data_IF_158592208702
#
_entry.id   IF_158592208702
#
_cell.length_a   1.000
_cell.length_b   1.000
_cell.length_c   1.000
_cell.angle_alpha   90.00
_cell.angle_beta   90.00
_cell.angle_gamma   90.00
#
_symmetry.space_group_name_H-M   'P 1'
#
loop_
_entity.id
_entity.type
_entity.pdbx_description
1 polymer ?
#
# COMPACT_ATOMS: atom_id res chain seq x y z
N UNK A 1 -9.93 3.77 14.19
CA UNK A 1 -8.63 5.53 14.89
C UNK A 1 -7.71 5.43 13.54
N UNK A 2 -7.73 6.56 12.54
CA UNK A 2 -6.86 7.01 11.92
C UNK A 2 -5.42 6.55 12.40
N UNK A 3 -3.98 6.44 12.15
CA UNK A 3 -2.33 6.61 12.54
C UNK A 3 -2.78 8.03 12.04
N UNK A 4 -3.40 9.03 11.41
CA UNK A 4 -2.75 10.01 11.53
C UNK A 4 -3.34 11.00 12.84
N UNK A 5 -4.49 10.31 13.43
CA UNK A 5 -4.73 10.92 14.99
C UNK A 5 -3.94 10.45 16.13
N UNK A 6 -3.19 9.74 15.75
CA UNK A 6 -2.30 9.34 16.65
C UNK A 6 -0.94 9.96 16.73
N UNK A 7 -0.77 11.05 17.37
CA UNK A 7 0.84 11.71 18.14
C UNK A 7 1.91 11.08 17.96
N UNK A 8 1.52 9.99 18.19
CA UNK A 8 3.06 9.02 18.51
C UNK A 8 3.55 8.36 17.07
N UNK A 9 2.63 8.41 15.62
CA UNK A 9 3.13 8.51 14.71
C UNK A 9 3.13 9.74 13.91
N UNK A 10 4.19 9.40 13.12
CA UNK A 10 4.12 10.54 11.76
C UNK A 10 4.11 9.63 10.17
N UNK A 11 3.30 10.39 9.59
CA UNK A 11 3.54 9.82 8.18
C UNK A 11 4.77 10.02 7.22
N UNK A 12 5.11 8.92 6.61
CA UNK A 12 6.16 9.28 5.63
C UNK A 12 5.59 9.04 4.28
N UNK A 13 5.40 8.47 4.01
CA UNK A 13 5.02 7.90 2.37
C UNK A 13 3.54 7.02 2.49
N UNK A 14 3.21 7.02 0.71
CA UNK A 14 2.39 6.26 0.56
C UNK A 14 2.34 5.68 -0.61
N UNK A 15 2.56 4.34 -0.78
CA UNK A 15 1.93 3.18 -2.06
C UNK A 15 0.89 2.99 -2.09
N UNK A 16 0.71 2.66 -3.69
CA UNK A 16 -0.73 2.63 -3.94
C UNK A 16 -0.59 1.08 -4.79
N UNK A 17 -1.61 0.46 -4.55
CA UNK A 17 -1.67 -1.04 -5.28
C UNK A 17 -3.05 -1.22 -5.96
N UNK A 18 -2.55 -1.15 -7.36
CA UNK A 18 -4.02 -1.07 -8.45
C UNK A 18 -4.31 -2.47 -8.88
N UNK A 19 -5.19 -2.64 -8.91
CA UNK A 19 -5.83 -4.24 -9.33
C UNK A 19 -7.58 -4.17 -9.61
N UNK A 20 -7.77 -5.21 -10.73
CA UNK A 20 -8.89 -5.54 -10.59
C UNK A 20 -10.14 -5.70 -9.84
N UNK A 21 -11.01 -5.10 -9.32
CA UNK A 21 -11.91 -5.22 -8.10
C UNK A 21 -11.99 -6.76 -8.03
N UNK A 22 -12.47 -7.30 -9.13
CA UNK A 22 -12.90 -8.78 -9.32
C UNK A 22 -11.74 -9.61 -8.91
N UNK A 23 -10.38 -9.45 -8.69
CA UNK A 23 -9.45 -10.00 -7.74
C UNK A 23 -9.55 -9.64 -6.30
N UNK A 24 -10.09 -9.11 -5.80
CA UNK A 24 -10.01 -8.76 -4.32
C UNK A 24 -9.77 -9.82 -3.85
N UNK A 25 -8.82 -9.93 -2.61
CA UNK A 25 -9.18 -10.88 -1.58
C UNK A 25 -9.51 -10.87 -0.35
N UNK A 26 -9.92 -12.19 -0.29
CA UNK A 26 -11.00 -11.94 1.19
C UNK A 26 -9.74 -11.71 1.87
N UNK A 27 -10.51 -11.73 3.49
CA UNK A 27 -9.81 -11.22 4.45
C UNK A 27 -8.68 -12.00 5.27
N UNK A 28 -9.25 -13.15 5.28
CA UNK A 28 -8.48 -14.51 5.76
C UNK A 28 -7.53 -14.77 4.78
N UNK A 29 -7.37 -14.39 3.44
CA UNK A 29 -6.11 -14.24 2.62
C UNK A 29 -4.78 -13.49 2.89
N UNK A 30 -5.64 -12.13 3.67
CA UNK A 30 -4.37 -11.05 3.98
C UNK A 30 -4.20 -11.35 5.53
N UNK A 31 -4.71 -12.15 6.27
CA UNK A 31 -4.80 -12.67 7.62
C UNK A 31 -3.46 -13.74 7.30
N UNK A 32 -3.68 -14.84 6.15
CA UNK A 32 -2.73 -15.97 6.37
C UNK A 32 -1.48 -15.26 5.97
N UNK A 33 -1.32 -14.31 4.43
CA UNK A 33 -0.39 -13.66 3.87
C UNK A 33 0.29 -12.70 5.11
N UNK A 34 -0.14 -12.36 5.64
CA UNK A 34 0.73 -11.40 6.84
C UNK A 34 1.07 -12.14 7.67
N UNK A 35 0.70 -13.40 8.00
CA UNK A 35 1.49 -14.49 8.96
C UNK A 35 2.46 -15.07 8.59
N UNK A 36 2.48 -15.27 7.55
CA UNK A 36 3.47 -15.92 7.23
C UNK A 36 4.83 -15.06 6.80
N UNK A 37 4.61 -14.20 7.17
CA UNK A 37 6.09 -12.82 7.48
C UNK A 37 6.83 -13.05 8.28
N UNK A 38 5.81 -14.04 9.37
CA UNK A 38 6.15 -13.84 11.02
C UNK A 38 5.84 -12.78 11.71
N UNK A 39 6.54 -12.90 13.01
CA UNK A 39 6.29 -11.78 13.77
C UNK A 39 6.50 -9.90 13.89
N UNK A 40 7.41 -10.14 12.79
CA UNK A 40 7.69 -8.51 12.43
C UNK A 40 6.52 -7.91 12.21
N UNK A 41 5.48 -8.11 11.95
CA UNK A 41 3.53 -7.76 11.59
C UNK A 41 2.95 -8.06 12.94
N UNK A 42 2.33 -7.09 13.34
CA UNK A 42 0.95 -7.24 14.34
C UNK A 42 -0.14 -6.50 13.64
N UNK A 43 -1.60 -7.27 13.32
CA UNK A 43 -2.79 -6.43 12.94
C UNK A 43 -2.98 -6.53 14.70
N UNK A 44 -3.53 -4.69 14.82
CA UNK A 44 -4.37 -3.75 15.45
C UNK A 44 -6.27 -4.33 14.91
N UNK A 45 -6.73 -3.57 14.64
CA UNK A 45 -7.84 -3.67 14.52
C UNK A 45 -8.15 -3.33 12.68
N UNK A 46 -9.01 -4.59 12.71
CA UNK A 46 -9.16 -4.68 10.90
C UNK A 46 -10.87 -4.06 11.08
N UNK A 47 -11.19 -4.05 9.89
CA UNK A 47 -12.55 -3.75 9.12
C UNK A 47 -12.55 -4.25 7.95
N UNK A 48 -13.74 -5.14 7.71
CA UNK A 48 -14.28 -5.87 6.60
C UNK A 48 -15.82 -5.83 6.21
N UNK A 49 -15.96 -5.90 4.89
CA UNK A 49 -17.30 -5.69 4.58
C UNK A 49 -18.38 -6.77 4.84
N UNK A 50 -19.53 -6.62 4.60
CA UNK A 50 -20.65 -8.05 4.97
C UNK A 50 -20.23 -9.41 3.68
N UNK A 51 -18.94 -9.18 2.96
CA UNK A 51 -18.66 -10.16 1.87
C UNK A 51 -17.28 -10.67 2.50
N UNK A 52 -17.00 -10.37 3.60
CA UNK A 52 -16.10 -10.87 4.47
C UNK A 52 -14.26 -10.62 3.79
N UNK A 53 -14.48 -9.22 3.03
CA UNK A 53 -13.64 -8.45 2.20
C UNK A 53 -12.77 -7.17 2.90
N UNK A 54 -11.73 -7.37 2.94
CA UNK A 54 -11.09 -6.32 3.42
C UNK A 54 -11.53 -4.64 3.05
N UNK A 55 -11.71 -4.09 4.15
CA UNK A 55 -12.10 -2.41 3.87
C UNK A 55 -11.11 -1.55 4.79
N UNK A 56 -10.26 -2.06 5.78
CA UNK A 56 -8.94 -1.70 6.30
C UNK A 56 -8.55 -2.37 7.29
N UNK A 57 -6.81 -1.81 6.88
CA UNK A 57 -6.14 -2.88 8.27
C UNK A 57 -5.29 -2.32 8.50
N UNK A 58 -4.98 -2.03 9.86
CA UNK A 58 -3.91 -1.05 10.59
C UNK A 58 -2.88 -2.18 10.59
N UNK A 59 -1.13 -2.01 10.47
CA UNK A 59 -0.25 -3.55 10.40
C UNK A 59 0.52 -2.48 11.49
N UNK A 60 0.59 -2.93 12.51
CA UNK A 60 2.46 -2.59 13.83
C UNK A 60 2.71 -3.31 13.09
N UNK A 61 4.23 -2.31 12.91
CA UNK A 61 5.75 -3.37 12.76
C UNK A 61 7.09 -2.78 13.91
N UNK A 62 6.49 -3.45 14.79
CA UNK A 62 7.33 -2.96 15.78
C UNK A 62 8.98 -2.69 16.11
N UNK A 63 9.65 -3.92 15.50
CA UNK A 63 10.68 -4.11 15.29
C UNK A 63 11.35 -2.94 14.12
N UNK A 64 10.59 -2.47 13.52
CA UNK A 64 11.08 -1.26 12.31
C UNK A 64 10.76 0.18 12.69
N UNK A 65 10.15 -0.02 14.18
CA UNK A 65 9.27 1.25 14.77
C UNK A 65 8.15 2.03 13.41
N UNK A 66 7.48 1.32 12.83
CA UNK A 66 6.63 1.76 11.81
C UNK A 66 5.50 1.07 12.31
N UNK A 67 4.34 1.46 11.47
CA UNK A 67 3.41 1.06 11.36
C UNK A 67 2.39 1.39 9.95
N UNK A 68 1.09 0.44 9.04
CA UNK A 68 1.05 0.89 7.78
C UNK A 68 -0.39 0.71 7.74
N UNK A 69 -1.24 2.12 7.53
CA UNK A 69 -2.76 1.69 7.32
C UNK A 69 -3.26 1.13 6.05
N UNK A 70 -3.79 0.39 5.75
CA UNK A 70 -3.90 -0.46 4.58
C UNK A 70 -5.52 -0.15 3.85
N UNK A 71 -5.93 0.40 2.91
CA UNK A 71 -7.59 1.47 2.84
C UNK A 71 -7.51 0.77 1.44
N UNK A 72 -8.85 -0.40 1.39
CA UNK A 72 -9.53 -0.38 0.31
C UNK A 72 -10.10 0.79 -0.25
N UNK A 73 -10.03 1.16 -1.56
CA UNK A 73 -10.43 2.57 -2.60
C UNK A 73 -11.21 2.25 -4.02
N UNK A 74 -12.35 2.31 -4.20
CA UNK A 74 -12.94 1.65 -5.55
C UNK A 74 -13.60 3.28 -6.48
N UNK A 75 -14.26 3.09 -7.41
CA UNK A 75 -14.83 4.29 -8.09
C UNK A 75 -14.75 4.80 -9.09
N UNK A 76 -15.13 6.28 -9.09
CA UNK A 76 -14.55 6.79 -10.05
C UNK A 76 -12.91 7.48 -9.62
N UNK A 77 -12.57 8.13 -8.40
CA UNK A 77 -11.94 8.12 -7.93
C UNK A 77 -10.63 7.80 -8.64
N UNK A 78 -10.41 6.00 -8.59
CA UNK A 78 -9.47 5.32 -9.06
C UNK A 78 -9.62 5.82 -10.68
N UNK A 79 -10.37 5.67 -11.35
CA UNK A 79 -10.43 5.76 -12.73
C UNK A 79 -9.90 6.49 -13.48
N UNK A 80 -10.17 8.00 -12.46
CA UNK A 80 -9.53 9.44 -12.82
C UNK A 80 -8.06 9.32 -12.58
N UNK A 81 -7.68 8.63 -11.71
CA UNK A 81 -6.33 8.29 -11.14
C UNK A 81 -5.88 7.58 -12.34
N UNK A 82 -5.92 6.60 -12.61
CA UNK A 82 -6.06 5.43 -13.51
C UNK A 82 -5.47 6.23 -14.61
N UNK A 83 -6.41 7.07 -15.55
CA UNK A 83 -6.68 7.84 -16.49
C UNK A 83 -5.28 8.58 -16.73
N UNK A 84 -5.26 9.64 -15.49
CA UNK A 84 -4.22 10.59 -15.33
C UNK A 84 -2.81 10.08 -15.65
N UNK A 85 -2.58 8.48 -14.74
CA UNK A 85 -1.29 7.80 -14.61
C UNK A 85 -1.20 7.78 -16.15
N UNK A 86 -2.42 7.01 -17.00
CA UNK A 86 -1.27 6.66 -18.59
C UNK A 86 -1.07 7.83 -19.34
N UNK A 87 -1.88 9.38 -19.05
CA UNK A 87 -1.32 10.22 -19.67
C UNK A 87 0.02 10.93 -19.54
N UNK A 88 0.51 10.42 -18.36
CA UNK A 88 1.50 10.88 -17.87
C UNK A 88 2.29 9.77 -18.45
N UNK A 89 2.64 8.75 -18.52
CA UNK A 89 3.33 7.38 -19.27
C UNK A 89 3.54 7.36 -20.38
N UNK A 90 4.78 7.61 -21.41
CA UNK A 90 4.58 8.13 -22.75
C UNK A 90 5.46 6.57 -23.20
N UNK A 91 4.64 6.45 -24.33
CA UNK A 91 5.20 4.72 -24.77
C UNK A 91 6.95 4.68 -25.42
N UNK A 92 7.07 6.50 -25.26
CA UNK A 92 9.03 6.16 -25.56
C UNK A 92 9.48 6.33 -24.59
N UNK A 93 9.56 6.08 -23.59
CA UNK A 93 10.08 6.46 -22.19
C UNK A 93 10.03 5.34 -21.43
N UNK A 94 9.07 3.90 -21.88
CA UNK A 94 8.67 2.65 -21.37
C UNK A 94 10.31 1.89 -21.03
N UNK A 95 10.43 1.42 -19.91
CA UNK A 95 11.54 0.57 -19.51
C UNK A 95 11.37 -1.13 -19.98
N UNK A 96 12.07 -1.79 -20.69
CA UNK A 96 11.59 -2.96 -20.99
C UNK A 96 11.02 -3.62 -19.28
N UNK A 97 9.87 -4.27 -20.38
CA UNK A 97 8.73 -5.05 -19.25
C UNK A 97 7.41 -3.68 -19.04
N UNK A 98 8.19 -2.59 -18.77
CA UNK A 98 6.49 -1.69 -18.47
C UNK A 98 5.75 -1.46 -19.55
N UNK A 99 5.46 -2.22 -20.63
CA UNK A 99 4.13 -2.27 -21.49
C UNK A 99 3.43 -3.19 -21.06
N UNK A 100 3.83 -4.48 -20.47
CA UNK A 100 3.25 -4.81 -19.68
C UNK A 100 2.42 -4.70 -18.93
N UNK A 101 2.90 -3.45 -18.04
CA UNK A 101 2.39 -2.99 -16.59
C UNK A 101 1.18 -2.22 -17.17
N UNK A 102 1.43 -1.24 -18.32
CA UNK A 102 0.50 -0.29 -18.73
C UNK A 102 -0.76 -1.48 -19.06
N UNK A 103 -0.68 -2.61 -19.91
CA UNK A 103 -1.69 -3.07 -20.23
C UNK A 103 -2.31 -3.53 -19.04
N UNK A 104 -1.60 -4.15 -17.80
CA UNK A 104 -2.33 -4.37 -16.51
C UNK A 104 -3.24 -3.46 -16.35
N UNK A 105 -2.95 -2.43 -15.91
CA UNK A 105 -3.61 -1.10 -15.68
C UNK A 105 -5.13 -0.64 -16.35
N UNK A 106 -4.94 -0.96 -17.39
CA UNK A 106 -6.26 -0.80 -18.25
C UNK A 106 -6.95 -1.70 -17.62
N UNK A 107 -6.95 -2.65 -17.01
CA UNK A 107 -8.09 -3.32 -16.49
C UNK A 107 -8.44 -3.54 -14.87
N UNK A 108 -7.21 -2.49 -14.41
CA UNK A 108 -7.70 -1.87 -13.04
C UNK A 108 -8.62 -0.91 -12.56
N UNK A 109 -9.49 -1.05 -12.30
CA UNK A 109 -10.76 0.05 -10.89
C UNK A 109 -10.61 -0.15 -9.48
N UNK A 110 -10.12 -0.57 -8.95
CA UNK A 110 -9.81 -0.55 -7.03
C UNK A 110 -8.10 -0.39 -7.09
N UNK A 111 -8.19 0.15 -5.65
CA UNK A 111 -7.01 0.07 -5.37
C UNK A 111 -6.81 -0.15 -3.91
N UNK A 112 -5.13 -0.43 -3.59
CA UNK A 112 -5.07 -0.65 -1.76
C UNK A 112 -4.21 0.79 -1.55
N UNK A 113 -4.50 1.62 -0.88
CA UNK A 113 -3.72 2.67 -0.05
C UNK A 113 -2.65 2.31 1.23
N UNK A 114 -1.72 2.29 0.85
CA UNK A 114 -0.46 2.04 2.34
C UNK A 114 0.30 3.08 2.65
N UNK A 115 -0.23 3.57 3.62
CA UNK A 115 0.61 5.01 4.61
C UNK A 115 0.86 4.32 5.30
N UNK A 116 2.50 4.93 4.83
CA UNK A 116 3.55 4.14 5.65
C UNK A 116 3.90 5.14 7.35
N UNK A 117 3.96 5.18 8.07
CA UNK A 117 3.94 5.61 8.86
C UNK A 117 5.31 5.31 9.97
N UNK A 118 6.06 6.21 10.48
CA UNK A 118 7.21 5.90 11.48
C UNK A 118 6.76 6.21 13.23
N UNK A 119 6.86 5.53 13.88
CA UNK A 119 6.43 5.35 15.17
C UNK A 119 7.75 6.23 15.76
N UNK A 120 7.21 7.24 16.26
CA UNK A 120 8.10 8.65 16.78
C UNK A 120 8.18 8.20 18.55
N UNK A 121 9.25 7.44 18.91
CA UNK A 121 9.65 7.32 20.12
C UNK A 121 10.42 8.26 21.47
N UNK A 122 10.71 9.49 20.49
CA UNK A 122 11.68 10.30 21.34
C UNK A 122 11.66 11.86 20.59
N UNK A 123 10.95 12.53 21.49
CA UNK A 123 10.57 13.92 20.95
C UNK A 123 11.83 14.30 21.17
N UNK A 124 12.93 13.84 21.62
CA UNK A 124 14.37 14.93 21.77
C UNK A 124 14.99 14.27 20.17
N UNK A 125 14.60 13.29 19.85
CA UNK A 125 15.39 12.85 18.16
C UNK A 125 15.01 13.69 17.08
N UNK A 126 14.97 15.06 17.20
CA UNK A 126 14.75 15.57 16.22
C UNK A 126 15.09 15.67 15.26
N UNK A 127 16.48 15.75 15.67
CA UNK A 127 17.62 15.99 14.61
C UNK A 127 17.89 14.31 13.63
N UNK A 128 17.15 13.36 13.67
CA UNK A 128 16.91 12.25 12.69
C UNK A 128 16.07 12.44 11.71
N UNK A 129 16.20 13.00 11.01
CA UNK A 129 15.57 13.03 9.99
C UNK A 129 16.41 12.21 8.59
N UNK A 130 16.81 11.00 9.73
CA UNK A 130 17.14 9.82 9.01
C UNK A 130 16.13 8.83 8.07
N UNK A 131 16.76 8.77 7.19
CA UNK A 131 16.19 7.85 5.59
C UNK A 131 15.66 7.02 6.49
N UNK A 132 14.26 6.92 6.55
CA UNK A 132 13.54 5.35 6.95
C UNK A 132 13.82 4.09 5.91
N UNK A 133 13.91 3.09 6.51
CA UNK A 133 14.08 1.72 5.92
C UNK A 133 12.42 1.77 5.09
N UNK A 134 11.95 1.84 3.98
CA UNK A 134 11.00 1.07 2.95
C UNK A 134 11.29 0.23 2.69
N UNK A 135 12.06 -1.13 2.92
CA UNK A 135 11.85 -2.78 3.16
C UNK A 135 10.53 -3.21 3.63
N UNK A 136 9.93 -2.59 4.98
CA UNK A 136 8.90 -3.30 5.30
C UNK A 136 7.77 -3.13 4.24
N UNK A 137 7.85 -2.03 4.08
CA UNK A 137 6.37 -0.99 3.36
C UNK A 137 6.36 -1.98 1.41
N UNK A 138 8.29 -2.26 1.21
CA UNK A 138 7.93 -2.70 -0.08
C UNK A 138 7.69 -4.62 -0.15
N UNK A 139 7.88 -5.09 1.14
CA UNK A 139 7.62 -6.38 1.44
C UNK A 139 5.89 -6.75 1.29
N UNK A 140 5.19 -5.62 2.40
CA UNK A 140 3.73 -5.68 2.43
C UNK A 140 3.19 -5.13 1.04
N UNK A 141 3.87 -4.33 0.27
CA UNK A 141 3.42 -4.06 -1.22
C UNK A 141 3.32 -5.35 -2.29
N UNK A 142 4.32 -5.81 -2.03
CA UNK A 142 4.81 -7.34 -2.88
C UNK A 142 3.57 -8.37 -2.35
N UNK A 143 3.59 -8.48 -1.21
CA UNK A 143 2.46 -9.57 -0.64
C UNK A 143 0.83 -9.43 -1.11
N UNK A 144 0.59 -8.06 -0.85
CA UNK A 144 -1.17 -7.32 -1.57
C UNK A 144 -0.83 -7.83 -3.13
N UNK A 145 -0.10 -7.44 -3.53
CA UNK A 145 0.09 -7.22 -4.90
C UNK A 145 0.16 -8.82 -5.50
N UNK A 146 0.82 -10.06 -5.00
CA UNK A 146 0.37 -11.23 -5.04
C UNK A 146 -0.96 -12.17 -4.58
N UNK A 147 -1.70 -11.60 -3.72
CA UNK A 147 -2.59 -11.61 -3.47
C UNK A 147 -3.96 -11.20 -4.77
N UNK A 148 -3.88 -10.15 -4.92
CA UNK A 148 -4.43 -9.11 -5.91
C UNK A 148 -4.45 -9.00 -7.53
N UNK A 149 -3.01 -9.93 -8.10
CA UNK A 149 -2.86 -9.57 -9.14
C UNK A 149 -2.42 -8.28 -9.61
N UNK A 150 -1.99 -7.29 -8.59
CA UNK A 150 -2.06 -5.43 -8.61
C UNK A 150 -0.58 -5.67 -9.03
N UNK A 151 -0.78 -4.21 -8.92
CA UNK A 151 0.60 -3.45 -9.52
C UNK A 151 0.92 -2.10 -8.40
N UNK A 152 1.95 -2.27 -7.94
CA UNK A 152 2.32 -1.29 -6.72
C UNK A 152 2.93 -0.14 -7.65
N UNK A 153 2.28 1.04 -6.69
CA UNK A 153 3.36 2.63 -7.89
C UNK A 153 3.31 3.60 -6.85
N UNK A 154 4.73 3.94 -6.30
CA UNK A 154 4.75 4.94 -5.65
C UNK A 154 4.06 6.58 -6.40
N UNK A 155 3.41 6.87 -5.89
CA UNK A 155 2.56 7.75 -6.31
C UNK A 155 3.20 9.43 -6.70
N UNK A 156 4.20 9.93 -5.64
CA UNK A 156 4.74 10.69 -5.73
C UNK A 156 6.16 11.01 -7.06
N UNK A 157 6.75 9.71 -6.90
CA UNK A 157 7.93 9.55 -8.06
C UNK A 157 6.98 9.08 -9.39
N UNK A 158 5.47 8.46 -9.26
CA UNK A 158 5.34 7.92 -10.71
C UNK A 158 5.86 6.44 -11.09
N UNK A 159 6.56 5.95 -10.08
CA UNK A 159 7.59 4.73 -10.22
C UNK A 159 6.59 3.65 -10.27
N UNK A 160 6.86 2.27 -10.86
CA UNK A 160 6.44 1.16 -10.63
C UNK A 160 7.47 0.43 -9.33
N UNK A 161 6.80 -0.10 -8.54
CA UNK A 161 7.84 -0.62 -7.52
C UNK A 161 7.74 -2.42 -7.58
#
# INVERSE_FOLDING_TARGET
MSLFENAEYRWRETFLVLFASEDRPGTQDFKKAISALGDRYSVDSLVENDQLQLESLPLLAPLDNAAMDISFIEGEEVAEQLEQMREQISEEDLLPGEDEILARLAHCNARYDILHFEHVQDFLAEEDDEFMDPGGLLIVAEVICGLCQGVAVDPQSGTFV
#
